data_IF_757444159276
#
_entry.id   IF_757444159276
#
_cell.length_a   1.000
_cell.length_b   1.000
_cell.length_c   1.000
_cell.angle_alpha   90.00
_cell.angle_beta   90.00
_cell.angle_gamma   90.00
#
_symmetry.space_group_name_H-M   'P 1'
#
loop_
_entity.id
_entity.type
_entity.pdbx_description
1 polymer ?
#
# COMPACT_ATOMS: atom_id res chain seq x y z
N UNK A 1 0.18 16.45 -10.91
CA UNK A 1 0.13 15.81 -9.57
C UNK A 1 0.02 14.36 -9.06
N UNK A 2 0.82 13.16 -8.51
CA UNK A 2 0.68 12.28 -8.53
C UNK A 2 0.16 11.82 -7.64
N UNK A 3 -0.96 10.97 -7.24
CA UNK A 3 -1.39 10.78 -5.88
C UNK A 3 -1.01 9.09 -5.61
N UNK A 4 -0.18 9.32 -4.75
CA UNK A 4 0.44 7.84 -4.00
C UNK A 4 -0.56 7.47 -3.29
N UNK A 5 -1.14 6.12 -3.46
CA UNK A 5 -1.43 5.08 -2.48
C UNK A 5 -0.80 4.33 -1.43
N UNK A 6 -1.03 4.24 0.09
CA UNK A 6 0.30 3.64 0.64
C UNK A 6 -0.70 2.09 0.91
N UNK A 7 -0.08 1.01 1.10
CA UNK A 7 -0.84 -0.44 0.92
C UNK A 7 -2.02 -0.07 1.86
N UNK A 8 -3.28 0.33 0.99
CA UNK A 8 -4.71 0.66 1.30
C UNK A 8 -5.51 -0.69 0.43
N UNK A 9 -4.63 -1.31 0.05
CA UNK A 9 -5.34 -2.52 -0.82
C UNK A 9 -6.61 -2.10 -2.18
N UNK A 10 -7.27 -3.04 -2.58
CA UNK A 10 -8.03 -2.75 -3.84
C UNK A 10 -9.16 -1.92 -3.32
N UNK A 11 -10.30 -1.84 -2.47
CA UNK A 11 -11.40 -1.09 -2.56
C UNK A 11 -10.68 -0.15 -2.22
N UNK A 12 -10.06 -0.13 -1.22
CA UNK A 12 -9.55 1.31 -0.38
C UNK A 12 -9.00 2.24 -1.79
N UNK A 13 -8.44 1.49 -2.55
CA UNK A 13 -7.44 2.26 -3.36
C UNK A 13 -8.50 3.19 -4.52
N UNK A 14 -9.36 2.38 -4.96
CA UNK A 14 -10.66 2.13 -5.58
C UNK A 14 -11.23 3.39 -5.52
N UNK A 15 -11.65 3.29 -4.11
CA UNK A 15 -12.27 4.82 -3.01
C UNK A 15 -11.98 5.81 -3.12
N UNK A 16 -10.60 6.16 -3.24
CA UNK A 16 -9.78 6.98 -3.16
C UNK A 16 -9.36 7.96 -4.44
N UNK A 17 -9.26 6.96 -5.31
CA UNK A 17 -9.11 7.37 -6.72
C UNK A 17 -11.04 7.68 -7.72
N UNK A 18 -11.32 7.31 -7.20
CA UNK A 18 -12.69 7.59 -7.69
C UNK A 18 -12.70 9.09 -7.43
N UNK A 19 -12.88 8.79 -5.84
CA UNK A 19 -12.93 10.42 -5.07
C UNK A 19 -12.22 11.82 -5.89
N UNK A 20 -10.98 10.99 -6.04
CA UNK A 20 -10.32 12.00 -7.20
C UNK A 20 -10.54 12.33 -8.47
N UNK A 21 -11.03 11.34 -8.82
CA UNK A 21 -12.01 11.90 -10.60
C UNK A 21 -12.74 12.58 -10.06
N UNK A 22 -13.82 12.58 -8.80
CA UNK A 22 -15.29 12.87 -8.95
C UNK A 22 -14.83 14.83 -8.65
N UNK A 23 -13.56 14.70 -7.26
CA UNK A 23 -13.84 16.09 -7.62
C UNK A 23 -12.86 17.03 -8.47
N UNK A 24 -12.07 16.58 -9.16
CA UNK A 24 -11.91 16.60 -10.59
C UNK A 24 -13.29 17.32 -11.68
N UNK A 25 -13.84 16.40 -11.66
CA UNK A 25 -15.06 16.51 -12.93
C UNK A 25 -15.73 17.67 -12.32
N UNK A 26 -15.85 18.10 -10.78
CA UNK A 26 -17.01 18.90 -10.00
C UNK A 26 -16.50 20.25 -9.74
N UNK A 27 -15.14 20.22 -10.17
CA UNK A 27 -14.14 21.21 -10.35
C UNK A 27 -14.11 21.73 -12.02
N UNK A 28 -14.55 20.85 -12.94
CA UNK A 28 -14.54 21.37 -14.54
C UNK A 28 -12.95 20.96 -15.10
N UNK A 29 -12.47 20.36 -14.35
CA UNK A 29 -10.96 19.82 -14.62
C UNK A 29 -11.38 18.73 -15.24
N UNK A 30 -9.60 18.59 -16.20
CA UNK A 30 -10.06 17.73 -17.37
C UNK A 30 -9.95 16.39 -16.98
N UNK A 31 -9.93 15.29 -17.49
CA UNK A 31 -10.32 13.97 -16.62
C UNK A 31 -8.59 13.35 -17.03
N UNK A 32 -8.27 12.75 -16.08
CA UNK A 32 -6.98 11.66 -15.88
C UNK A 32 -7.07 10.48 -16.30
N UNK A 33 -5.81 10.31 -16.85
CA UNK A 33 -5.20 8.82 -17.03
C UNK A 33 -4.74 8.24 -16.09
N UNK A 34 -4.04 6.95 -16.18
CA UNK A 34 -3.00 5.92 -15.27
C UNK A 34 -2.01 6.72 -14.94
N UNK A 35 -1.31 7.48 -15.84
CA UNK A 35 -0.66 9.05 -15.22
C UNK A 35 -0.32 9.33 -13.58
N UNK A 36 -1.57 9.89 -13.34
CA UNK A 36 -1.91 10.41 -12.01
C UNK A 36 -2.13 9.46 -11.14
N UNK A 37 -2.19 8.48 -11.23
CA UNK A 37 -2.22 7.33 -9.64
C UNK A 37 -0.81 6.69 -9.81
N UNK A 38 -0.23 5.90 -8.38
CA UNK A 38 0.63 5.76 -7.74
C UNK A 38 0.31 4.76 -6.81
N UNK A 39 0.78 3.31 -6.90
CA UNK A 39 0.74 2.94 -5.73
C UNK A 39 2.15 1.99 -4.83
N UNK A 40 2.03 1.83 -3.88
CA UNK A 40 3.20 1.57 -3.04
C UNK A 40 2.60 -0.06 -2.44
N UNK A 41 3.51 -0.77 -2.81
CA UNK A 41 3.11 -2.46 -2.42
C UNK A 41 4.37 -2.65 -1.42
N UNK A 42 4.16 -3.27 -0.47
CA UNK A 42 5.75 -4.67 0.03
C UNK A 42 5.81 -5.58 -1.52
N UNK A 43 6.84 -5.82 -2.14
CA UNK A 43 7.01 -6.30 -3.03
C UNK A 43 8.75 -7.21 -2.98
N UNK A 44 8.26 -8.66 -2.99
CA UNK A 44 9.75 -9.47 -3.13
C UNK A 44 9.53 -10.74 -4.01
N UNK A 45 10.73 -10.99 -4.43
CA UNK A 45 10.54 -11.95 -5.89
C UNK A 45 11.88 -12.77 -5.51
N UNK A 46 11.48 -14.01 -5.12
CA UNK A 46 12.20 -15.46 -4.93
C UNK A 46 12.60 -15.83 -5.92
N UNK A 47 13.50 -17.21 -6.28
CA UNK A 47 13.67 -17.94 -7.43
C UNK A 47 12.24 -19.05 -7.39
N UNK A 48 11.81 -19.24 -6.38
CA UNK A 48 10.28 -20.03 -6.63
C UNK A 48 9.18 -19.07 -5.75
N UNK A 49 8.32 -19.45 -6.14
CA UNK A 49 7.11 -19.07 -5.23
C UNK A 49 7.35 -19.09 -3.58
N UNK A 50 7.40 -20.32 -3.66
CA UNK A 50 7.63 -20.41 -1.87
C UNK A 50 8.31 -19.92 -1.00
N UNK A 51 9.61 -19.69 -1.88
CA UNK A 51 11.09 -19.00 -1.20
C UNK A 51 10.44 -17.61 -1.01
N UNK A 52 9.76 -16.85 -2.34
CA UNK A 52 9.13 -15.79 -2.35
C UNK A 52 8.81 -14.92 -1.55
N UNK A 53 7.43 -16.21 -1.15
CA UNK A 53 6.61 -15.75 -0.05
C UNK A 53 7.51 -16.19 1.40
N UNK A 54 7.66 -16.90 2.02
CA UNK A 54 8.66 -17.10 3.14
C UNK A 54 9.34 -16.15 3.51
N UNK A 55 10.11 -15.32 2.51
CA UNK A 55 11.05 -14.37 2.33
C UNK A 55 10.43 -13.13 2.88
N UNK A 56 9.64 -12.93 1.91
CA UNK A 56 8.60 -11.63 1.48
C UNK A 56 7.41 -11.91 2.89
N UNK A 57 7.28 -12.06 3.32
CA UNK A 57 6.43 -12.53 4.50
C UNK A 57 6.96 -11.51 5.54
N UNK A 58 8.07 -11.99 5.54
CA UNK A 58 9.28 -10.50 6.77
C UNK A 58 8.95 -8.97 6.61
N UNK A 59 8.62 -8.64 5.24
CA UNK A 59 8.05 -7.24 4.96
C UNK A 59 6.95 -6.60 5.42
N UNK A 60 6.40 -7.95 6.30
CA UNK A 60 5.01 -7.90 7.08
C UNK A 60 5.57 -7.61 8.52
N UNK A 61 6.29 -7.14 8.91
CA UNK A 61 7.14 -6.73 10.10
C UNK A 61 6.67 -5.19 10.21
N UNK A 62 6.64 -4.55 9.09
CA UNK A 62 6.43 -3.26 9.23
C UNK A 62 4.65 -2.75 9.40
N UNK A 63 3.83 -3.69 9.26
CA UNK A 63 2.41 -3.25 9.34
C UNK A 63 2.28 -3.94 10.75
N UNK A 64 3.00 -5.17 11.38
CA UNK A 64 2.69 -5.91 12.30
C UNK A 64 3.52 -5.79 13.57
N UNK A 65 4.58 -5.01 13.66
CA UNK A 65 5.49 -4.57 14.63
C UNK A 65 5.78 -2.73 14.55
N UNK A 66 6.59 -2.10 13.13
CA UNK A 66 6.74 -0.85 12.82
C UNK A 66 5.09 0.04 13.32
N UNK A 67 4.17 -0.22 12.61
CA UNK A 67 3.19 0.53 13.01
C UNK A 67 2.23 0.61 14.32
N UNK A 68 2.79 -0.22 15.17
CA UNK A 68 2.47 -0.12 16.46
C UNK A 68 2.77 1.01 17.17
N UNK A 69 2.10 2.20 17.92
CA UNK A 69 2.57 3.39 18.41
C UNK A 69 1.82 2.86 19.73
N UNK A 70 2.22 3.24 20.77
CA UNK A 70 2.07 3.55 21.99
C UNK A 70 0.97 4.30 22.00
N UNK A 71 -0.32 4.12 22.85
CA UNK A 71 -1.80 4.49 22.74
C UNK A 71 -1.26 5.88 23.44
N UNK A 72 -0.46 6.55 23.85
CA UNK A 72 0.14 8.15 24.04
C UNK A 72 0.36 8.96 22.70
N UNK A 73 1.50 8.26 22.02
CA UNK A 73 1.88 8.50 20.74
C UNK A 73 0.71 8.53 19.58
N UNK A 74 -0.11 7.50 19.44
CA UNK A 74 -1.07 7.10 18.12
C UNK A 74 -1.93 8.08 18.80
N UNK A 75 -2.47 8.03 20.04
CA UNK A 75 -4.09 8.61 20.08
C UNK A 75 -3.83 11.01 20.09
N UNK A 76 -2.22 11.19 20.73
CA UNK A 76 -2.43 12.37 21.42
C UNK A 76 -0.94 13.36 20.26
N UNK A 77 -1.00 12.52 18.94
CA UNK A 77 -0.23 12.63 18.45
C UNK A 77 -0.12 14.79 17.95
N UNK A 78 1.06 15.31 18.73
CA UNK A 78 1.10 16.61 18.25
C UNK A 78 0.42 17.00 16.94
N UNK A 79 -0.27 18.21 17.63
CA UNK A 79 -0.89 18.73 16.02
C UNK A 79 -1.69 18.33 15.41
N UNK A 80 -2.13 16.57 15.29
CA UNK A 80 -4.11 16.33 15.04
C UNK A 80 -4.67 16.75 15.75
N UNK A 81 -4.97 16.97 17.74
CA UNK A 81 -6.14 17.18 18.32
C UNK A 81 -5.96 18.25 19.24
N UNK A 82 -6.33 19.36 18.66
CA UNK A 82 -6.54 20.27 19.23
C UNK A 82 -6.93 20.31 21.08
N UNK A 83 -5.91 21.05 21.53
CA UNK A 83 -5.70 20.93 23.18
C UNK A 83 -7.24 20.87 23.82
N UNK A 84 -8.51 21.35 23.38
CA UNK A 84 -9.44 21.04 23.69
C UNK A 84 -10.34 20.11 23.53
N UNK A 85 -9.84 19.44 22.85
CA UNK A 85 -10.43 17.91 22.73
C UNK A 85 -9.76 16.46 23.30
N UNK A 86 -8.74 17.43 23.66
CA UNK A 86 -8.00 16.10 24.23
C UNK A 86 -8.69 15.40 25.47
N UNK A 87 -9.32 16.20 26.13
CA UNK A 87 -9.89 15.20 27.54
C UNK A 87 -10.73 14.66 26.97
N UNK A 88 -11.63 14.81 25.85
CA UNK A 88 -12.91 13.99 24.94
C UNK A 88 -12.38 12.69 24.36
N UNK A 89 -11.05 12.89 23.44
CA UNK A 89 -10.11 12.05 22.96
C UNK A 89 -9.91 11.21 24.10
N UNK A 90 -9.28 11.84 25.10
CA UNK A 90 -8.74 10.85 26.49
C UNK A 90 -9.88 9.82 26.71
N UNK A 91 -11.02 9.84 26.81
CA UNK A 91 -11.62 9.52 27.51
C UNK A 91 -12.63 8.99 26.85
N UNK A 92 -13.31 8.66 25.85
CA UNK A 92 -13.92 8.04 24.75
C UNK A 92 -13.23 6.26 24.73
N UNK A 93 -14.28 5.62 24.84
CA UNK A 93 -13.84 4.24 24.79
C UNK A 93 -13.22 4.22 23.68
N UNK A 94 -13.72 4.67 21.89
CA UNK A 94 -13.50 4.56 21.20
C UNK A 94 -12.66 5.99 19.87
N UNK A 95 -12.76 6.74 20.58
CA UNK A 95 -12.23 7.97 19.98
C UNK A 95 -13.11 8.92 19.27
N UNK A 96 -13.84 9.52 19.99
CA UNK A 96 -14.22 10.93 18.75
C UNK A 96 -13.69 11.49 18.00
N UNK A 97 -13.49 11.25 16.89
CA UNK A 97 -12.26 11.63 16.06
C UNK A 97 -12.32 13.14 14.91
N UNK A 98 -12.05 14.04 15.30
CA UNK A 98 -12.33 15.20 14.42
C UNK A 98 -11.18 14.53 13.25
N UNK A 99 -11.60 14.23 12.36
CA UNK A 99 -10.93 13.74 10.89
C UNK A 99 -9.46 12.97 11.20
N UNK A 100 -9.21 11.61 11.24
CA UNK A 100 -8.28 10.78 11.30
C UNK A 100 -8.78 9.73 10.64
N UNK A 101 -8.81 9.59 9.44
CA UNK A 101 -8.86 8.91 7.92
C UNK A 101 -7.52 8.03 8.28
N UNK A 102 -6.44 8.31 8.83
CA UNK A 102 -5.02 7.54 9.08
C UNK A 102 -5.25 6.58 10.37
N UNK A 103 -6.01 6.59 11.30
CA UNK A 103 -5.80 5.60 12.47
C UNK A 103 -7.09 4.87 12.31
N UNK A 104 -7.95 4.76 11.42
CA UNK A 104 -8.35 3.12 11.25
C UNK A 104 -7.96 2.54 10.39
N UNK A 105 -6.86 2.83 9.91
CA UNK A 105 -6.45 1.71 8.32
C UNK A 105 -5.27 1.36 9.41
N UNK A 106 -4.75 1.72 9.93
CA UNK A 106 -4.04 1.29 11.08
C UNK A 106 -3.93 -0.26 11.87
N UNK A 107 -4.98 -0.22 12.13
CA UNK A 107 -5.75 -1.63 13.20
C UNK A 107 -6.02 -2.46 12.28
N UNK A 108 -7.17 -2.14 10.72
CA UNK A 108 -7.23 -3.11 9.80
C UNK A 108 -5.68 -4.22 9.47
N UNK A 109 -4.77 -3.58 9.51
CA UNK A 109 -3.21 -3.71 8.49
C UNK A 109 -2.67 -4.24 10.26
N UNK A 110 -2.53 -3.81 11.02
CA UNK A 110 -1.93 -4.79 11.98
C UNK A 110 -2.16 -5.98 12.53
N UNK A 111 -1.33 -7.12 12.45
CA UNK A 111 -1.63 -8.67 12.78
C UNK A 111 -1.92 -9.51 11.11
N UNK A 112 -1.98 -8.51 10.20
CA UNK A 112 -2.39 -9.51 8.60
C UNK A 112 -1.62 -10.70 8.46
N UNK A 113 -2.55 -12.07 7.90
CA UNK A 113 -1.15 -13.24 7.17
C UNK A 113 -0.72 -12.25 5.93
N UNK A 114 -0.10 -13.38 5.58
CA UNK A 114 0.97 -13.17 4.43
C UNK A 114 -0.45 -13.05 3.59
N UNK A 115 -1.13 -14.24 3.52
CA UNK A 115 -2.16 -14.76 2.40
C UNK A 115 -2.95 -13.64 2.60
N UNK A 116 -3.64 -13.30 3.48
CA UNK A 116 -4.42 -11.60 3.45
C UNK A 116 -3.94 -10.75 2.87
N UNK A 117 -2.60 -10.18 3.43
CA UNK A 117 -2.02 -9.14 3.10
C UNK A 117 -1.77 -9.83 1.41
N UNK A 118 -1.49 -10.69 0.76
CA UNK A 118 -1.50 -10.91 -0.69
C UNK A 118 -2.67 -10.82 -1.37
N UNK A 119 -3.59 -11.64 -0.85
CA UNK A 119 -5.25 -11.53 -1.10
C UNK A 119 -5.37 -9.67 -1.77
N UNK A 120 -5.41 -8.78 -0.30
CA UNK A 120 -5.75 -7.30 -0.75
C UNK A 120 -4.75 -6.68 -1.44
N UNK A 121 -3.87 -7.23 -1.96
CA UNK A 121 -2.74 -6.18 -2.98
C UNK A 121 -1.82 -5.16 -1.53
N UNK A 122 -1.81 -5.63 -0.32
CA UNK A 122 -0.56 -5.45 -0.31
C UNK A 122 0.65 -5.74 0.20
N UNK A 123 0.60 -7.01 0.06
CA UNK A 123 2.07 -7.76 -0.45
C UNK A 123 2.14 -8.30 -1.73
N UNK A 124 2.76 -8.73 -2.54
CA UNK A 124 3.50 -8.91 -3.96
C UNK A 124 4.84 -9.94 -3.60
N UNK A 125 4.43 -11.41 -3.27
CA UNK A 125 5.41 -12.03 -3.21
C UNK A 125 5.19 -13.37 -3.86
N UNK A 126 6.18 -13.68 -4.26
CA UNK A 126 6.47 -15.31 -4.81
C UNK A 126 7.63 -15.13 -5.84
N UNK A 127 7.48 -16.08 -6.98
CA UNK A 127 8.33 -16.43 -7.97
C UNK A 127 8.19 -14.98 -9.13
N UNK A 128 9.04 -14.92 -9.68
CA UNK A 128 9.04 -13.71 -10.93
C UNK A 128 7.11 -13.32 -11.75
N UNK A 129 6.98 -15.08 -12.26
CA UNK A 129 5.94 -14.93 -13.00
C UNK A 129 4.31 -14.74 -11.87
N UNK A 130 4.31 -15.35 -10.90
CA UNK A 130 3.64 -15.22 -9.74
C UNK A 130 3.43 -13.57 -9.22
N UNK A 131 4.38 -13.20 -9.34
CA UNK A 131 4.75 -11.47 -8.67
C UNK A 131 3.92 -10.78 -10.11
N UNK A 132 4.70 -10.58 -11.02
CA UNK A 132 3.95 -10.23 -12.03
C UNK A 132 2.48 -10.51 -12.37
N UNK A 133 2.06 -11.18 -12.05
CA UNK A 133 0.58 -12.07 -12.24
C UNK A 133 -0.31 -11.12 -11.09
N UNK A 134 -0.09 -11.18 -9.71
CA UNK A 134 -0.45 -10.09 -8.96
C UNK A 134 -0.26 -9.14 -8.89
N UNK A 135 0.52 -8.40 -9.33
CA UNK A 135 0.25 -6.44 -9.40
C UNK A 135 -0.66 -6.61 -11.03
N UNK A 136 -0.44 -7.22 -11.96
CA UNK A 136 -0.76 -6.86 -13.14
C UNK A 136 -3.16 -7.35 -12.76
N UNK A 137 -3.17 -8.28 -12.27
CA UNK A 137 -4.47 -8.87 -11.22
C UNK A 137 -4.79 -7.24 -10.36
N UNK A 138 -4.24 -7.34 -9.35
CA UNK A 138 -4.43 -5.41 -8.47
C UNK A 138 -4.53 -4.87 -9.77
N UNK A 139 -3.37 -4.20 -11.00
CA UNK A 139 -3.82 -3.20 -11.80
C UNK A 139 -5.13 -3.50 -12.41
N UNK A 140 -5.31 -4.26 -12.81
CA UNK A 140 -6.91 -4.40 -13.72
C UNK A 140 -8.20 -4.02 -12.37
N UNK A 141 -7.95 -3.76 -11.31
CA UNK A 141 -8.85 -4.32 -10.05
C UNK A 141 -9.06 -3.12 -9.66
N UNK A 142 -8.20 -1.72 -9.68
CA UNK A 142 -7.88 -0.71 -9.14
C UNK A 142 -8.12 0.52 -10.35
N UNK A 143 -8.01 -0.21 -11.62
CA UNK A 143 -8.23 0.39 -12.61
C UNK A 143 -7.19 1.48 -13.27
N UNK A 144 -5.94 0.60 -12.98
CA UNK A 144 -4.70 0.75 -13.28
C UNK A 144 -4.19 2.19 -12.93
N UNK A 145 -2.33 2.07 -12.58
CA UNK A 145 -1.46 3.23 -12.40
C UNK A 145 -0.11 3.00 -12.87
N UNK A 146 0.40 4.23 -13.22
CA UNK A 146 2.43 4.16 -14.43
C UNK A 146 2.98 3.94 -13.64
N UNK A 147 2.84 4.08 -12.34
CA UNK A 147 3.87 4.13 -11.12
C UNK A 147 3.73 3.39 -9.76
N UNK A 148 4.22 2.28 -9.93
CA UNK A 148 4.94 1.04 -8.64
C UNK A 148 5.66 1.70 -7.84
N UNK A 149 5.50 1.98 -6.49
CA UNK A 149 6.64 2.73 -5.41
C UNK A 149 7.01 1.06 -4.70
N UNK A 150 8.07 0.36 -4.83
CA UNK A 150 8.27 -0.68 -4.45
C UNK A 150 8.91 -0.44 -3.06
N UNK A 151 8.23 -1.38 -1.82
CA UNK A 151 8.72 -1.13 -0.51
C UNK A 151 9.47 -2.80 -0.61
N UNK A 152 10.91 -2.98 -0.82
CA UNK A 152 11.43 -4.60 -0.99
C UNK A 152 11.96 -4.53 0.32
N UNK A 153 12.57 -3.72 1.26
CA UNK A 153 13.11 -4.03 2.29
C UNK A 153 12.75 -3.60 3.62
N UNK A 154 12.15 -4.75 4.54
CA UNK A 154 11.82 -4.35 5.84
C UNK A 154 12.10 -5.19 7.30
N UNK A 155 12.23 -5.18 8.11
CA UNK A 155 12.37 -5.95 9.41
C UNK A 155 13.74 -6.94 9.09
N UNK A 156 13.65 -8.54 9.57
CA UNK A 156 14.76 -8.54 9.93
C UNK A 156 14.80 -9.11 8.85
N UNK A 157 14.47 -8.90 7.51
CA UNK A 157 15.29 -9.07 6.04
C UNK A 157 16.50 -8.71 6.03
N UNK A 158 17.46 -9.97 5.84
CA UNK A 158 18.77 -9.26 5.54
C UNK A 158 19.18 -8.75 4.10
N UNK A 159 21.00 -7.90 4.45
CA UNK A 159 20.69 -7.50 2.94
C UNK A 159 20.90 -8.21 1.83
N UNK A 160 21.45 -9.27 1.67
CA UNK A 160 21.46 -10.68 0.87
C UNK A 160 20.47 -11.03 0.67
N UNK A 161 19.08 -10.95 1.19
CA UNK A 161 18.01 -11.13 0.85
C UNK A 161 17.02 -9.93 0.53
N UNK A 162 17.24 -8.75 0.61
CA UNK A 162 16.86 -7.47 0.06
C UNK A 162 17.19 -7.49 -1.36
N UNK A 163 18.37 -7.78 -1.39
CA UNK A 163 19.55 -7.38 -2.89
C UNK A 163 18.81 -7.84 -3.51
N UNK A 164 18.84 -9.36 -3.73
CA UNK A 164 18.56 -10.62 -4.09
C UNK A 164 16.91 -10.10 -5.07
N UNK A 165 16.07 -9.82 -4.14
CA UNK A 165 14.66 -9.39 -4.50
C UNK A 165 14.79 -8.27 -5.04
N UNK A 166 15.57 -7.36 -4.97
CA UNK A 166 15.32 -6.22 -5.58
C UNK A 166 15.91 -6.57 -7.29
N UNK A 167 16.68 -7.31 -7.62
CA UNK A 167 17.77 -7.28 -8.05
C UNK A 167 17.31 -8.08 -9.37
N UNK A 168 16.08 -9.26 -8.74
CA UNK A 168 15.63 -10.16 -9.68
C UNK A 168 14.27 -9.57 -9.82
N UNK A 169 13.51 -8.86 -9.15
CA UNK A 169 12.16 -7.65 -9.66
C UNK A 169 12.52 -6.79 -10.85
N UNK A 170 13.64 -6.15 -10.75
CA UNK A 170 14.38 -5.06 -11.44
C UNK A 170 14.71 -6.19 -13.49
N UNK A 171 15.26 -7.35 -13.17
CA UNK A 171 15.36 -7.83 -14.35
C UNK A 171 14.32 -8.72 -14.84
N UNK A 172 13.69 -9.27 -14.19
CA UNK A 172 12.49 -10.49 -14.75
C UNK A 172 11.18 -9.95 -14.39
N UNK A 173 10.69 -8.77 -13.61
CA UNK A 173 9.31 -8.07 -13.99
C UNK A 173 9.27 -7.05 -14.48
N UNK A 174 10.18 -5.90 -13.70
CA UNK A 174 10.26 -4.46 -14.39
C UNK A 174 10.19 -4.40 -15.94
N UNK A 175 10.78 -5.12 -16.91
CA UNK A 175 10.65 -5.16 -17.74
C UNK A 175 9.09 -5.57 -18.53
N UNK A 176 9.10 -6.42 -18.13
CA UNK A 176 7.71 -7.00 -18.55
C UNK A 176 6.49 -5.43 -18.24
N UNK A 177 6.51 -5.17 -16.85
CA UNK A 177 5.90 -4.16 -16.46
C UNK A 177 5.93 -2.91 -17.11
N UNK A 178 6.56 -2.40 -18.15
CA UNK A 178 6.84 -1.50 -18.70
C UNK A 178 6.46 -1.37 -20.18
N UNK A 179 6.09 -2.68 -20.49
CA UNK A 179 5.43 -3.06 -21.44
C UNK A 179 3.71 -3.00 -21.82
N UNK A 180 3.22 -2.54 -20.25
CA UNK A 180 1.62 -2.31 -19.72
C UNK A 180 1.52 -1.14 -20.24
N UNK A 181 0.38 -1.27 -21.32
CA UNK A 181 -0.29 -0.06 -21.92
C UNK A 181 -0.88 0.77 -20.68
N UNK A 182 -0.66 2.05 -20.83
CA UNK A 182 -1.88 2.92 -19.69
C UNK A 182 -3.41 2.66 -20.12
N UNK A 183 -4.09 2.53 -19.27
CA UNK A 183 -5.79 2.40 -19.17
C UNK A 183 -5.83 4.10 -19.27
N UNK A 184 -6.36 4.04 -20.89
CA UNK A 184 -7.52 5.61 -21.12
C UNK A 184 -8.38 5.94 -20.08
N UNK A 185 -8.30 6.99 -19.42
CA UNK A 185 -9.41 7.74 -18.99
C UNK A 185 -10.91 7.90 -19.89
N UNK A 186 -11.68 6.53 -19.32
CA UNK A 186 -13.20 6.67 -19.71
C UNK A 186 -13.97 8.18 -19.38
#
# INVERSE_FOLDING_TARGET
>A
MINVLVLRGADETNRAWAAYRQARAEAGLPKVGTDHFAYAALVYVGDTHEEGVEIGSKLLWFLNTSLKSAPQFARFLPGTVPPQFAPEVYRSANGHKPSASGAKNNRALIGISTEEAMERGILFAGSPDTVYEQIMDFYGKVGGFDNLVMVGHSGFMTHVEAEQGIKRFAREVLPRLKEVAPISAL
#
